data_IF_908516529204
#
_entry.id   IF_908516529204
#
_cell.length_a   1.000
_cell.length_b   1.000
_cell.length_c   1.000
_cell.angle_alpha   90.00
_cell.angle_beta   90.00
_cell.angle_gamma   90.00
#
_symmetry.space_group_name_H-M   'P 1'
#
loop_
_entity.id
_entity.type
_entity.pdbx_description
1 polymer ?
#
# COMPACT_ATOMS: atom_id res chain seq x y z
N UNK A 1 12.60 -2.93 10.44
CA UNK A 1 11.66 -4.27 10.31
C UNK A 1 12.54 -5.57 9.98
N UNK A 2 12.93 -5.80 10.94
CA UNK A 2 14.04 -7.41 11.48
C UNK A 2 12.80 -8.49 10.01
N UNK A 3 13.13 -8.97 9.47
CA UNK A 3 12.81 -9.93 9.03
C UNK A 3 12.54 -11.39 9.73
N UNK A 4 11.55 -12.10 9.41
CA UNK A 4 11.65 -12.81 10.09
C UNK A 4 11.92 -14.29 10.28
N UNK A 5 12.42 -15.10 11.30
CA UNK A 5 13.54 -16.34 11.25
C UNK A 5 12.44 -17.14 9.99
N UNK A 6 13.40 -17.35 9.20
CA UNK A 6 12.55 -18.02 8.12
C UNK A 6 12.71 -19.90 9.02
N UNK A 7 11.72 -20.42 8.81
CA UNK A 7 11.38 -21.94 9.25
C UNK A 7 12.18 -22.84 8.73
N UNK A 8 12.70 -23.79 9.41
CA UNK A 8 13.78 -24.78 8.62
C UNK A 8 13.38 -25.20 7.32
N UNK A 9 13.61 -25.01 6.08
CA UNK A 9 13.27 -25.66 4.84
C UNK A 9 14.21 -27.19 4.82
N UNK A 10 12.60 -27.62 4.52
CA UNK A 10 12.61 -29.22 4.64
C UNK A 10 13.54 -29.83 3.52
N UNK A 11 13.78 -28.93 2.65
CA UNK A 11 14.42 -29.12 1.42
C UNK A 11 14.82 -28.14 1.03
N UNK A 12 16.30 -27.86 0.92
CA UNK A 12 17.19 -26.59 0.31
C UNK A 12 16.93 -26.83 -1.49
N UNK A 13 16.72 -25.58 -1.79
CA UNK A 13 16.61 -25.05 -2.91
C UNK A 13 18.03 -24.97 -3.36
N UNK A 14 19.02 -25.78 -4.74
CA UNK A 14 20.10 -26.28 -4.63
C UNK A 14 20.51 -24.77 -5.46
N UNK A 15 19.46 -24.21 -6.51
CA UNK A 15 19.52 -22.87 -7.01
C UNK A 15 19.55 -21.59 -6.56
N UNK A 16 18.79 -21.55 -5.39
CA UNK A 16 18.90 -20.89 -4.73
C UNK A 16 19.38 -19.24 -4.57
N UNK A 17 20.93 -19.72 -4.70
CA UNK A 17 21.82 -18.80 -5.10
C UNK A 17 22.25 -18.36 -6.35
N UNK A 18 21.41 -18.93 -7.54
CA UNK A 18 21.25 -18.76 -8.82
C UNK A 18 20.08 -17.36 -9.13
N UNK A 19 18.79 -18.37 -8.42
CA UNK A 19 17.99 -17.03 -8.31
C UNK A 19 18.21 -16.26 -7.75
N UNK A 20 18.67 -16.14 -6.82
CA UNK A 20 19.04 -14.98 -5.60
C UNK A 20 18.82 -13.46 -6.33
N UNK A 21 19.53 -12.90 -7.53
CA UNK A 21 19.63 -12.14 -8.35
C UNK A 21 18.14 -11.36 -8.82
N UNK A 22 17.08 -12.66 -9.13
CA UNK A 22 15.23 -12.25 -8.98
C UNK A 22 14.63 -11.57 -8.28
N UNK A 23 15.30 -11.94 -6.72
CA UNK A 23 14.54 -11.46 -5.40
C UNK A 23 15.19 -9.67 -5.33
N UNK A 24 15.66 -9.10 -6.17
CA UNK A 24 16.12 -7.85 -6.07
C UNK A 24 15.19 -7.24 -5.16
N UNK A 25 15.02 -6.05 -4.52
CA UNK A 25 14.25 -5.42 -3.53
C UNK A 25 13.35 -4.43 -4.55
N UNK A 26 13.72 -4.73 -5.69
CA UNK A 26 12.66 -3.13 -6.75
C UNK A 26 11.61 -4.51 -7.31
N UNK A 27 11.59 -5.48 -7.44
CA UNK A 27 11.02 -6.33 -7.44
C UNK A 27 10.18 -6.43 -6.47
N UNK A 28 10.06 -6.50 -5.11
CA UNK A 28 8.82 -6.80 -4.20
C UNK A 28 7.85 -6.51 -4.78
N UNK A 29 6.71 -7.07 -4.13
CA UNK A 29 5.30 -7.01 -4.60
C UNK A 29 4.41 -5.40 -3.89
N UNK A 30 5.10 -5.24 -2.58
CA UNK A 30 5.17 -3.65 -2.00
C UNK A 30 5.52 -2.71 -2.63
N UNK A 31 7.04 -2.80 -3.44
CA UNK A 31 7.37 -1.93 -4.14
C UNK A 31 6.78 -1.72 -5.61
N UNK A 32 6.14 -2.47 -5.86
CA UNK A 32 5.39 -2.20 -6.94
C UNK A 32 3.89 -2.06 -7.17
N UNK A 33 3.38 -2.56 -5.67
CA UNK A 33 2.34 -1.89 -5.35
C UNK A 33 2.14 -0.23 -4.97
N UNK A 34 3.17 0.10 -4.13
CA UNK A 34 2.97 1.15 -3.61
C UNK A 34 3.19 2.55 -5.15
N UNK A 35 3.85 2.16 -5.97
CA UNK A 35 3.82 2.99 -6.95
C UNK A 35 2.37 2.15 -7.94
N UNK A 36 1.68 1.69 -8.02
CA UNK A 36 0.32 1.57 -8.56
C UNK A 36 -0.11 2.95 -9.03
N UNK A 37 -0.46 3.69 -7.43
CA UNK A 37 -1.55 4.62 -7.30
C UNK A 37 -0.33 5.81 -6.93
N UNK A 38 0.21 6.62 -7.95
CA UNK A 38 0.99 7.53 -7.79
C UNK A 38 -0.11 8.88 -7.34
N UNK A 39 0.24 9.70 -5.98
CA UNK A 39 -0.78 10.03 -5.23
C UNK A 39 -2.07 10.28 -4.80
N UNK A 40 -2.02 8.48 -4.50
CA UNK A 40 -3.22 8.33 -3.58
C UNK A 40 -3.52 8.59 -2.19
N UNK A 41 -2.23 8.30 -1.61
CA UNK A 41 -2.18 9.30 -0.24
C UNK A 41 -3.08 10.64 -0.19
N UNK A 42 -2.31 11.37 -1.02
CA UNK A 42 -2.77 12.95 -1.44
C UNK A 42 -4.28 13.35 -1.40
N UNK A 43 -4.92 12.38 -2.58
CA UNK A 43 -6.15 12.39 -2.87
C UNK A 43 -6.91 11.68 -1.22
N UNK A 44 -6.68 10.66 -0.95
CA UNK A 44 -7.69 10.18 0.33
C UNK A 44 -7.56 11.47 1.38
N UNK A 45 -6.18 12.13 1.81
CA UNK A 45 -6.34 13.53 2.44
C UNK A 45 -7.10 14.33 2.39
N UNK A 46 -7.05 14.79 0.81
CA UNK A 46 -7.80 15.89 0.37
C UNK A 46 -9.12 15.63 0.31
N UNK A 47 -9.65 14.42 -0.06
CA UNK A 47 -11.12 13.55 -0.14
C UNK A 47 -11.38 13.67 1.45
N UNK A 48 -10.98 13.24 2.07
CA UNK A 48 -11.45 13.27 3.82
C UNK A 48 -11.49 14.61 4.39
N UNK A 49 -10.96 15.78 4.51
CA UNK A 49 -10.83 17.32 4.43
C UNK A 49 -12.34 17.76 3.78
N UNK A 50 -12.22 17.12 2.62
CA UNK A 50 -13.60 18.03 2.23
C UNK A 50 -14.81 17.29 2.79
N UNK A 51 -14.85 15.88 2.60
CA UNK A 51 -16.23 15.13 2.90
C UNK A 51 -15.93 16.00 5.11
N UNK A 52 -15.32 16.21 5.85
CA UNK A 52 -15.29 16.41 6.83
C UNK A 52 -15.81 17.96 7.02
N UNK A 53 -15.23 18.80 6.21
CA UNK A 53 -15.61 20.33 5.90
C UNK A 53 -17.11 20.37 5.36
N UNK A 54 -17.29 19.47 4.73
CA UNK A 54 -18.83 19.60 4.33
C UNK A 54 -19.76 18.65 5.24
N UNK A 55 -19.46 18.19 6.14
CA UNK A 55 -20.72 18.07 7.06
C UNK A 55 -20.28 18.55 8.56
N UNK A 56 -19.16 19.58 8.35
CA UNK A 56 -19.24 20.40 9.79
C UNK A 56 -19.67 21.54 9.47
N UNK A 57 -19.31 22.42 8.27
CA UNK A 57 -19.24 23.90 8.12
C UNK A 57 -20.44 24.19 7.11
N UNK A 58 -21.01 23.12 6.52
CA UNK A 58 -22.13 23.36 5.48
C UNK A 58 -22.94 22.21 5.64
N UNK A 59 -23.84 22.71 6.60
CA UNK A 59 -25.41 21.74 6.37
C UNK A 59 -26.14 22.15 5.51
N UNK A 60 -26.24 20.63 4.93
CA UNK A 60 -27.00 20.65 3.99
C UNK A 60 -28.47 21.08 3.83
N UNK A 61 -28.79 22.32 2.91
CA UNK A 61 -29.84 23.08 2.63
C UNK A 61 -30.89 21.50 2.14
N UNK A 62 -31.91 21.00 3.39
CA UNK A 62 -32.77 19.70 3.34
C UNK A 62 -33.59 20.41 2.18
N UNK A 63 -33.22 19.75 1.16
CA UNK A 63 -34.54 19.46 0.24
C UNK A 63 -35.81 18.88 0.31
N UNK A 64 -36.44 19.98 0.85
CA UNK A 64 -37.98 19.76 1.12
C UNK A 64 -38.49 19.74 0.11
N UNK A 65 -38.72 18.28 -0.54
CA UNK A 65 -40.03 18.29 -1.37
C UNK A 65 -41.48 17.70 -0.52
#
# INVERSE_FOLDING_TARGET
MANPPQPPSLFRNPWARADAWRKHPVFQQRNMLSRMFPGFGIAVVAFTSYVVAEKLFFPEESHHH
#
